data_IF_351963448712
#
_entry.id   IF_351963448712
#
_cell.length_a   1.000
_cell.length_b   1.000
_cell.length_c   1.000
_cell.angle_alpha   90.00
_cell.angle_beta   90.00
_cell.angle_gamma   90.00
#
_symmetry.space_group_name_H-M   'P 1'
#
loop_
_entity.id
_entity.type
_entity.pdbx_description
1 polymer ?
#
# COMPACT_ATOMS: atom_id res chain seq x y z
N UNK A 1 -15.08 17.23 -3.37
CA UNK A 1 -14.00 16.37 -4.06
C UNK A 1 -13.45 15.43 -3.19
N UNK A 2 -13.57 13.85 -3.07
CA UNK A 2 -13.02 12.99 -2.07
C UNK A 2 -11.50 12.76 -2.50
N UNK A 3 -10.70 13.28 -1.22
CA UNK A 3 -9.17 13.00 -1.08
C UNK A 3 -8.77 11.80 -1.91
N UNK A 4 -8.05 11.55 -2.53
CA UNK A 4 -7.75 9.99 -3.86
C UNK A 4 -5.94 9.85 -1.83
N UNK A 5 -6.16 8.83 -1.79
CA UNK A 5 -5.34 8.12 -1.71
C UNK A 5 -4.54 7.14 -2.01
N UNK A 6 -3.52 6.77 -1.52
CA UNK A 6 -2.70 5.29 -1.86
C UNK A 6 -2.24 4.38 -1.18
N UNK A 7 -2.12 3.41 -1.58
CA UNK A 7 -1.75 2.46 -0.58
C UNK A 7 -0.50 1.50 -1.16
N UNK A 8 1.08 1.66 -0.88
CA UNK A 8 2.16 0.68 -0.48
C UNK A 8 1.74 -0.61 0.14
N UNK A 9 2.07 -1.71 -0.67
CA UNK A 9 1.77 -3.09 0.09
C UNK A 9 3.29 -3.68 -0.66
N UNK A 10 4.19 -3.83 0.43
CA UNK A 10 5.88 -4.95 -0.32
C UNK A 10 5.53 -5.87 -0.03
N UNK A 11 5.87 -6.93 -1.10
CA UNK A 11 6.17 -8.20 -0.79
C UNK A 11 7.44 -8.67 -0.92
N UNK A 12 7.62 -9.97 -0.37
CA UNK A 12 8.61 -10.66 -0.56
C UNK A 12 9.34 -11.65 -0.32
N UNK A 13 9.08 -12.75 -1.18
CA UNK A 13 9.04 -14.06 -1.16
C UNK A 13 7.62 -14.50 -0.10
N UNK A 14 5.95 -13.93 -0.48
CA UNK A 14 5.21 -14.06 -0.14
C UNK A 14 4.31 -15.14 -0.50
N UNK A 15 4.26 -15.92 -1.42
CA UNK A 15 3.80 -17.05 -2.43
C UNK A 15 2.52 -17.45 -1.06
N UNK A 16 3.38 -18.11 -0.63
CA UNK A 16 2.81 -19.19 0.65
C UNK A 16 1.44 -18.53 1.48
N UNK A 17 1.98 -17.17 1.73
CA UNK A 17 1.16 -16.25 2.56
C UNK A 17 -0.23 -15.69 1.97
N UNK A 18 0.28 -15.09 0.94
CA UNK A 18 -1.17 -14.66 -0.14
C UNK A 18 -2.20 -15.48 -0.67
N UNK A 19 -3.40 -15.58 0.37
CA UNK A 19 -4.77 -15.91 -0.24
C UNK A 19 -5.40 -14.87 -0.80
N UNK A 20 -5.97 -15.05 -2.13
CA UNK A 20 -6.59 -14.64 -3.08
C UNK A 20 -7.92 -14.13 -2.27
N UNK A 21 -8.88 -14.45 -1.87
CA UNK A 21 -9.63 -14.13 -0.93
C UNK A 21 -9.65 -12.84 -0.17
N UNK A 22 -8.19 -12.61 0.65
CA UNK A 22 -8.04 -11.54 1.51
C UNK A 22 -8.21 -10.42 0.40
N UNK A 23 -8.22 -10.19 -0.76
CA UNK A 23 -8.28 -8.60 -1.21
C UNK A 23 -9.41 -8.45 -2.03
N UNK A 24 -10.32 -9.20 -2.24
CA UNK A 24 -11.66 -9.06 -2.82
C UNK A 24 -12.70 -8.14 -1.69
N UNK A 25 -12.24 -7.75 -0.52
CA UNK A 25 -12.97 -6.65 0.62
C UNK A 25 -12.28 -5.57 0.30
N UNK A 26 -10.65 -5.63 0.68
CA UNK A 26 -9.89 -4.59 0.78
C UNK A 26 -9.94 -3.67 -0.34
N UNK A 27 -10.49 -4.33 -1.52
CA UNK A 27 -10.20 -4.01 -2.58
C UNK A 27 -11.81 -2.64 -3.60
N UNK A 28 -12.79 -2.74 -2.37
CA UNK A 28 -13.90 -2.64 -2.89
C UNK A 28 -14.17 -0.98 -2.46
N UNK A 29 -14.68 -0.30 -3.89
CA UNK A 29 -14.60 1.29 -3.95
C UNK A 29 -13.61 2.08 -4.51
N UNK A 30 -13.60 3.08 -5.00
CA UNK A 30 -12.98 4.26 -4.97
C UNK A 30 -12.30 5.07 -4.08
N UNK A 31 -11.68 4.67 -2.81
CA UNK A 31 -11.12 5.39 -2.24
C UNK A 31 -9.68 4.98 -1.81
N UNK A 32 -9.10 4.33 -2.78
CA UNK A 32 -7.97 4.46 -2.67
C UNK A 32 -7.33 3.83 -4.00
N UNK A 33 -6.07 4.09 -4.28
CA UNK A 33 -4.95 3.46 -5.39
C UNK A 33 -4.13 2.65 -4.05
N UNK A 34 -4.24 1.85 -5.33
CA UNK A 34 -3.04 0.48 -4.87
C UNK A 34 -2.01 -0.26 -5.63
N UNK A 35 -0.57 -0.33 -4.86
CA UNK A 35 0.60 -0.58 -5.15
C UNK A 35 0.90 -1.68 -4.74
N UNK A 36 1.25 -2.84 -5.17
CA UNK A 36 2.18 -3.46 -4.39
C UNK A 36 3.31 -4.13 -5.34
N UNK A 37 4.21 -3.97 -4.35
CA UNK A 37 5.25 -4.00 -4.90
C UNK A 37 6.10 -5.31 -4.66
N UNK A 38 6.45 -6.13 -5.80
CA UNK A 38 7.43 -6.80 -5.71
C UNK A 38 8.36 -7.06 -5.34
N UNK A 39 9.26 -7.09 -3.79
CA UNK A 39 10.57 -6.95 -3.92
C UNK A 39 11.85 -8.19 -4.14
N UNK A 40 11.93 -7.97 -5.48
CA UNK A 40 12.53 -9.24 -5.40
C UNK A 40 12.79 -10.51 -5.14
N UNK A 41 11.66 -11.20 -5.23
CA UNK A 41 11.10 -12.40 -4.72
C UNK A 41 11.79 -13.64 -5.93
N UNK A 42 12.19 -14.63 -5.16
CA UNK A 42 12.46 -16.15 -5.85
C UNK A 42 11.20 -17.18 -6.14
N UNK A 43 10.23 -16.94 -5.71
CA UNK A 43 9.23 -17.46 -5.46
C UNK A 43 7.61 -17.17 -6.60
N UNK A 44 6.71 -17.62 -6.59
CA UNK A 44 5.30 -17.29 -7.38
C UNK A 44 5.21 -16.05 -6.65
N UNK A 45 5.32 -15.07 -5.55
CA UNK A 45 4.72 -14.12 -5.23
C UNK A 45 4.24 -13.23 -6.79
N UNK A 46 4.95 -12.46 -7.68
CA UNK A 46 4.87 -11.52 -8.31
C UNK A 46 3.48 -12.59 -9.76
N UNK A 47 3.60 -13.73 -9.45
CA UNK A 47 2.61 -14.57 -10.31
C UNK A 47 0.94 -14.38 -9.52
N UNK A 48 1.25 -14.42 -8.51
CA UNK A 48 -0.22 -14.53 -7.84
C UNK A 48 -0.53 -12.48 -7.57
N UNK A 49 0.57 -11.58 -7.30
CA UNK A 49 -0.03 -10.59 -7.06
C UNK A 49 -0.61 -10.27 -8.64
N UNK A 50 0.23 -10.76 -9.80
CA UNK A 50 -0.54 -10.13 -11.48
C UNK A 50 -1.88 -11.13 -11.21
N UNK A 51 -2.33 -12.45 -11.03
CA UNK A 51 -3.60 -12.97 -10.67
C UNK A 51 -4.29 -12.11 -9.95
N UNK A 52 -4.30 -11.79 -8.74
CA UNK A 52 -4.89 -10.86 -8.06
C UNK A 52 -5.36 -9.69 -9.12
N UNK A 53 -4.55 -8.80 -9.35
CA UNK A 53 -4.66 -7.62 -10.47
C UNK A 53 -5.82 -8.20 -11.55
N UNK A 54 -5.73 -9.15 -12.17
CA UNK A 54 -6.68 -9.70 -13.03
C UNK A 54 -8.14 -9.99 -12.50
N UNK A 55 -8.05 -10.24 -11.42
CA UNK A 55 -9.56 -11.08 -10.94
C UNK A 55 -9.89 -9.78 -10.06
N UNK A 56 -8.99 -8.36 -9.57
CA UNK A 56 -9.99 -7.71 -8.92
C UNK A 56 -9.26 -6.43 -9.26
N UNK A 57 -10.73 -5.29 -9.72
CA UNK A 57 -10.65 -3.60 -10.01
C UNK A 57 -9.36 -2.93 -10.59
N UNK A 58 -9.87 -1.91 -11.20
CA UNK A 58 -8.76 -1.02 -12.49
C UNK A 58 -7.78 0.20 -11.59
N UNK A 59 -8.08 -0.14 -10.22
CA UNK A 59 -7.13 0.50 -9.14
C UNK A 59 -5.55 -0.45 -8.41
N UNK A 60 -5.86 -1.22 -9.32
CA UNK A 60 -3.68 -1.76 -8.56
C UNK A 60 -3.27 -1.92 -9.52
N UNK A 61 -1.67 -1.44 -9.16
CA UNK A 61 -0.69 -1.16 -9.83
C UNK A 61 0.12 -1.74 -9.06
N UNK A 62 1.39 -2.64 -10.54
CA UNK A 62 2.09 -3.32 -9.97
C UNK A 62 3.84 -2.74 -10.07
N UNK A 63 4.33 -3.26 -9.20
CA UNK A 63 6.04 -2.42 -9.27
C UNK A 63 6.88 -3.44 -9.20
N UNK A 64 7.40 -4.12 -10.33
CA UNK A 64 8.46 -5.19 -9.80
C UNK A 64 9.88 -4.82 -9.25
N UNK A 65 10.21 -4.67 -8.59
CA UNK A 65 11.82 -4.39 -7.92
C UNK A 65 12.65 -5.63 -8.44
N UNK A 66 13.20 -6.01 -9.61
CA UNK A 66 14.12 -6.67 -9.97
C UNK A 66 15.41 -7.07 -9.06
N UNK A 67 15.89 -6.22 -8.11
CA UNK A 67 16.71 -6.46 -7.26
C UNK A 67 16.70 -6.22 -5.68
N UNK A 68 17.33 -7.15 -5.13
CA UNK A 68 17.00 -6.67 -3.58
C UNK A 68 17.65 -5.54 -3.36
N UNK A 69 17.23 -4.41 -3.17
CA UNK A 69 17.71 -2.76 -2.48
C UNK A 69 17.49 -2.60 -1.18
N UNK A 70 16.33 -4.09 -0.32
CA UNK A 70 16.07 -3.60 0.84
C UNK A 70 14.45 -3.03 0.83
N UNK A 71 13.58 -3.05 1.87
CA UNK A 71 12.82 -2.76 1.82
C UNK A 71 12.27 -1.19 1.39
N UNK A 72 13.16 -0.14 2.19
CA UNK A 72 13.18 0.98 1.91
C UNK A 72 13.88 1.57 0.62
N UNK A 73 14.16 0.68 -0.49
CA UNK A 73 14.37 1.14 -1.95
C UNK A 73 13.12 0.69 -2.49
N UNK A 74 12.22 -0.75 -2.04
CA UNK A 74 11.37 -0.84 -2.41
C UNK A 74 10.06 -0.18 -2.03
N UNK A 75 9.67 0.69 -0.86
CA UNK A 75 8.61 1.51 -0.59
C UNK A 75 9.03 2.69 -2.28
N UNK A 76 9.99 3.29 -1.53
CA UNK A 76 10.63 4.41 -2.67
C UNK A 76 10.08 4.16 -3.93
N UNK A 77 10.04 2.88 -4.69
CA UNK A 77 9.95 2.77 -5.89
C UNK A 77 8.30 2.51 -5.96
N UNK A 78 7.64 2.09 -5.16
CA UNK A 78 5.89 2.26 -5.07
C UNK A 78 5.93 3.77 -4.76
N UNK A 79 6.11 4.85 -3.83
CA UNK A 79 6.12 5.79 -3.66
C UNK A 79 6.29 6.82 -4.85
N UNK A 80 7.47 6.62 -5.72
CA UNK A 80 7.92 7.52 -7.07
C UNK A 80 6.71 6.67 -8.18
N UNK A 81 5.88 5.82 -8.64
CA UNK A 81 4.93 5.27 -9.05
C UNK A 81 3.72 5.70 -8.98
N UNK A 82 3.59 5.78 -7.65
CA UNK A 82 2.14 6.71 -6.98
C UNK A 82 2.15 7.88 -7.24
N UNK A 83 3.01 8.76 -6.96
CA UNK A 83 3.42 10.34 -6.92
C UNK A 83 3.27 10.65 -8.67
N UNK A 84 4.32 9.81 -9.59
CA UNK A 84 4.27 10.48 -10.75
C UNK A 84 3.16 9.81 -11.53
N UNK A 85 2.27 9.08 -11.26
CA UNK A 85 0.81 8.67 -12.32
C UNK A 85 -0.53 9.37 -11.41
N UNK A 86 -0.41 9.99 -10.08
CA UNK A 86 -1.62 10.13 -9.81
C UNK A 86 -1.44 11.21 -8.80
N UNK A 87 -2.50 12.41 -8.48
CA UNK A 87 -2.43 13.33 -7.61
C UNK A 87 -3.15 12.70 -6.10
N UNK A 88 -2.17 12.48 -5.42
CA UNK A 88 -2.35 11.52 -3.78
C UNK A 88 -2.18 12.44 -2.98
N UNK A 89 -3.19 12.92 -2.01
CA UNK A 89 -3.00 13.50 -0.71
C UNK A 89 -2.29 12.73 -0.05
N UNK A 90 -1.94 11.37 0.13
CA UNK A 90 -1.70 10.32 1.50
C UNK A 90 -1.29 9.33 0.92
N UNK A 91 -0.07 8.93 1.20
CA UNK A 91 0.30 7.47 0.91
C UNK A 91 0.58 6.50 1.98
N UNK A 92 0.08 5.43 2.14
CA UNK A 92 -0.20 4.80 3.19
C UNK A 92 0.97 3.59 3.11
N UNK A 93 1.96 2.72 3.56
CA UNK A 93 2.81 1.79 2.70
C UNK A 93 2.75 0.69 4.53
N UNK A 94 3.50 -0.30 4.00
CA UNK A 94 2.76 -1.22 5.09
C UNK A 94 3.99 -3.14 3.98
N UNK A 95 4.18 -3.89 4.97
CA UNK A 95 5.26 -4.81 4.56
C UNK A 95 4.15 -5.95 4.92
N UNK A 96 4.32 -6.30 4.02
CA UNK A 96 2.89 -7.71 3.75
C UNK A 96 3.36 -8.76 4.89
N UNK A 97 4.25 -9.74 5.36
CA UNK A 97 4.63 -10.73 6.27
C UNK A 97 4.70 -9.38 7.56
N UNK A 98 4.30 -8.22 7.98
CA UNK A 98 4.39 -7.95 9.32
C UNK A 98 2.83 -7.99 9.59
N UNK A 99 1.46 -7.87 8.80
CA UNK A 99 0.80 -7.63 8.47
C UNK A 99 -0.36 -8.88 7.90
N UNK A 100 0.21 -10.01 8.54
CA UNK A 100 -0.24 -11.40 7.77
C UNK A 100 -1.97 -11.74 8.77
N UNK A 101 -2.26 -10.83 9.92
CA UNK A 101 -3.92 -10.75 9.75
C UNK A 101 -4.74 -9.84 9.25
N UNK A 102 -5.11 -10.46 7.72
CA UNK A 102 -5.42 -9.36 7.14
C UNK A 102 -6.52 -8.70 7.23
N UNK A 103 -7.73 -9.81 8.39
CA UNK A 103 -8.80 -8.83 8.57
C UNK A 103 -8.85 -7.71 9.62
N UNK A 104 -7.45 -7.88 10.06
CA UNK A 104 -7.39 -6.68 11.20
C UNK A 104 -6.37 -5.41 9.84
N UNK A 105 -5.54 -6.15 8.77
CA UNK A 105 -5.71 -4.94 7.85
C UNK A 105 -6.36 -3.91 7.42
N UNK A 106 -7.49 -5.14 6.84
CA UNK A 106 -8.53 -4.24 5.57
C UNK A 106 -9.65 -3.47 7.25
N UNK A 107 -10.02 -3.65 8.51
CA UNK A 107 -10.44 -3.11 9.24
C UNK A 107 -9.34 -2.12 9.48
N UNK A 108 -8.37 -1.94 9.93
CA UNK A 108 -7.33 -1.10 10.15
C UNK A 108 -7.16 0.44 8.86
N UNK A 109 -6.92 -0.29 7.71
CA UNK A 109 -6.88 0.72 6.82
C UNK A 109 -8.06 1.33 6.13
N UNK A 110 -9.85 0.71 6.36
CA UNK A 110 -10.73 1.35 6.57
C UNK A 110 -11.04 2.52 7.10
N UNK A 111 -10.34 2.03 8.54
CA UNK A 111 -10.34 3.12 10.19
C UNK A 111 -9.73 4.31 9.79
N UNK A 112 -8.59 4.55 8.98
CA UNK A 112 -7.21 5.09 8.43
C UNK A 112 -7.89 6.32 7.81
N UNK A 113 -8.88 5.36 6.33
CA UNK A 113 -9.05 6.56 5.18
C UNK A 113 -10.34 6.79 5.60
N UNK A 114 -11.14 6.75 6.87
CA UNK A 114 -12.39 7.49 7.34
C UNK A 114 -11.90 8.66 8.02
N UNK A 115 -10.79 8.63 8.43
CA UNK A 115 -10.33 9.86 9.81
C UNK A 115 -9.35 10.82 9.12
N UNK A 116 -9.21 11.11 7.51
CA UNK A 116 -8.88 12.28 7.03
C UNK A 116 -8.64 13.85 7.80
N UNK A 117 -9.11 14.13 8.58
CA UNK A 117 -8.97 15.32 9.14
C UNK A 117 -7.90 15.25 10.37
N UNK A 118 -7.59 14.22 10.82
CA UNK A 118 -6.31 14.27 12.08
C UNK A 118 -5.07 13.49 11.48
N UNK A 119 -5.31 13.03 10.54
CA UNK A 119 -3.68 12.99 9.78
C UNK A 119 -3.41 14.00 9.38
N UNK A 120 -3.75 14.40 8.59
CA UNK A 120 -3.44 16.08 8.03
C UNK A 120 -2.89 17.07 9.03
N UNK A 121 -3.81 17.26 9.93
CA UNK A 121 -2.58 18.02 11.24
C UNK A 121 -1.86 17.47 11.67
N UNK A 122 -1.47 15.92 11.59
CA UNK A 122 0.13 15.61 12.34
C UNK A 122 1.00 16.65 11.36
N UNK A 123 1.09 16.86 9.82
CA UNK A 123 1.96 17.58 9.06
C UNK A 123 2.04 19.13 8.97
N UNK A 124 1.18 20.00 9.55
CA UNK A 124 1.47 21.64 9.74
C UNK A 124 2.70 21.74 9.33
N UNK A 125 3.77 21.68 10.12
CA UNK A 125 4.96 22.05 10.17
C UNK A 125 5.97 21.96 9.80
N UNK A 126 6.07 21.20 8.46
CA UNK A 126 7.18 20.83 7.37
C UNK A 126 6.60 21.28 6.38
N UNK A 127 7.54 21.78 5.00
CA UNK A 127 6.97 21.68 3.44
C UNK A 127 7.83 20.77 2.77
N UNK A 128 7.50 19.73 2.12
CA UNK A 128 8.02 19.21 1.47
C UNK A 128 7.95 17.70 0.71
N UNK A 129 7.50 17.45 -0.78
CA UNK A 129 6.86 16.46 -1.56
C UNK A 129 6.58 14.91 -0.99
N UNK A 130 7.25 14.60 -0.21
CA UNK A 130 7.69 13.46 0.39
C UNK A 130 6.45 13.25 1.84
N UNK A 131 5.69 14.53 2.24
CA UNK A 131 5.49 14.45 4.11
C UNK A 131 4.46 13.68 4.09
N UNK A 132 3.50 13.36 3.38
CA UNK A 132 2.47 12.49 2.98
C UNK A 132 3.14 10.96 3.27
N UNK A 133 3.71 10.15 3.43
CA UNK A 133 3.91 9.59 3.32
C UNK A 133 4.57 8.51 4.68
N UNK A 134 3.57 7.50 4.91
CA UNK A 134 3.49 7.09 6.40
C UNK A 134 3.36 5.33 6.33
N UNK A 135 4.05 4.97 7.30
CA UNK A 135 3.83 3.23 7.57
C UNK A 135 2.25 3.07 8.56
N UNK A 136 1.83 2.09 8.44
CA UNK A 136 0.95 1.73 9.04
C UNK A 136 0.71 1.60 10.21
N UNK A 137 2.33 1.14 10.48
CA UNK A 137 2.09 1.09 12.40
C UNK A 137 2.97 2.66 12.46
N UNK A 138 3.20 3.37 11.89
CA UNK A 138 3.14 4.73 12.43
C UNK A 138 2.01 5.52 12.73
N UNK A 139 1.29 5.59 11.97
CA UNK A 139 -0.31 5.42 11.80
C UNK A 139 -0.96 4.92 12.91
N UNK A 140 -1.05 3.66 13.69
CA UNK A 140 -1.67 3.46 14.39
C UNK A 140 -1.38 3.22 15.81
N UNK A 141 0.43 3.67 16.38
CA UNK A 141 0.40 4.13 17.65
C UNK A 141 -0.07 5.97 17.87
N UNK A 142 -1.04 6.58 16.96
CA UNK A 142 -1.71 7.76 17.43
C UNK A 142 -2.66 7.89 16.84
N UNK A 143 -3.19 6.59 17.06
CA UNK A 143 -4.77 6.08 17.12
C UNK A 143 -4.96 6.15 18.89
#
# INVERSE_FOLDING_TARGET
>A
MSMKKGIIIVFSNNEKEIKETQFDKLLDKDVAEFCFVNNASNDHTLDKLKDIKTKTFNNISIVDVKKNKGTKAAIKAGVRYLVNNKELKLIIYLVFYKNTDFLNLEYTLNIMMNRNKKIINLNTNNRNILQNVFSLEQLIKKI
#
